data_IF_283627669638
#
_entry.id   IF_283627669638
#
_cell.length_a   1.000
_cell.length_b   1.000
_cell.length_c   1.000
_cell.angle_alpha   90.00
_cell.angle_beta   90.00
_cell.angle_gamma   90.00
#
_symmetry.space_group_name_H-M   'P 1'
#
loop_
_entity.id
_entity.type
_entity.pdbx_description
1 polymer ?
#
# COMPACT_ATOMS: atom_id res chain seq x y z
N UNK A 1 26.35 11.35 14.03
CA UNK A 1 26.73 11.04 12.49
C UNK A 1 26.01 11.48 11.57
N UNK A 2 24.50 10.77 11.23
CA UNK A 2 23.54 11.08 10.56
C UNK A 2 23.15 12.58 10.21
N UNK A 3 22.85 13.45 11.80
CA UNK A 3 22.79 15.00 11.99
C UNK A 3 23.75 15.79 10.92
N UNK A 4 24.70 15.47 11.08
CA UNK A 4 26.28 15.87 10.51
C UNK A 4 25.86 16.16 9.00
N UNK A 5 25.87 14.82 8.60
CA UNK A 5 25.34 14.42 7.17
C UNK A 5 24.02 15.24 6.75
N UNK A 6 23.54 15.17 7.27
CA UNK A 6 22.32 16.32 6.84
C UNK A 6 22.88 17.28 6.62
N UNK A 7 23.21 18.29 7.89
CA UNK A 7 24.31 19.10 7.52
C UNK A 7 24.85 19.82 6.17
N UNK A 8 25.60 18.86 5.94
CA UNK A 8 26.59 18.91 4.92
C UNK A 8 26.18 18.39 4.02
N UNK A 9 24.69 18.31 3.44
CA UNK A 9 24.39 18.16 1.78
C UNK A 9 23.78 19.38 0.85
N UNK A 10 24.58 20.02 0.22
CA UNK A 10 24.00 21.04 -1.10
C UNK A 10 22.65 20.91 -1.35
N UNK A 11 22.10 19.49 -1.91
CA UNK A 11 20.94 19.58 -2.30
C UNK A 11 19.62 19.73 -1.17
N UNK A 12 20.39 19.96 0.18
CA UNK A 12 19.37 20.82 1.19
C UNK A 12 19.34 22.10 1.21
N UNK A 13 20.64 22.68 1.14
CA UNK A 13 21.12 24.18 1.08
C UNK A 13 20.65 24.78 -0.51
N UNK A 14 20.40 23.83 -1.66
CA UNK A 14 19.60 24.60 -2.36
C UNK A 14 17.87 24.61 -2.36
N UNK A 15 17.37 23.91 -1.50
CA UNK A 15 16.09 24.34 -1.03
C UNK A 15 15.76 24.98 0.34
N UNK A 16 16.48 26.02 1.14
CA UNK A 16 16.47 26.45 1.40
C UNK A 16 16.05 25.96 3.25
N UNK A 17 16.20 24.92 3.24
CA UNK A 17 15.89 23.91 4.12
C UNK A 17 16.83 24.10 5.41
N UNK A 18 18.11 24.52 5.59
CA UNK A 18 19.25 24.77 6.40
C UNK A 18 18.09 26.11 7.67
N UNK A 19 17.33 26.91 7.15
CA UNK A 19 17.41 28.03 7.86
C UNK A 19 15.83 28.21 8.53
N UNK A 20 14.70 27.03 7.99
CA UNK A 20 13.66 26.88 8.51
C UNK A 20 13.55 25.29 9.50
N UNK A 21 14.89 24.77 9.82
CA UNK A 21 15.38 23.36 10.37
C UNK A 21 16.03 23.82 11.42
N UNK A 22 16.33 24.77 12.28
CA UNK A 22 17.40 25.20 13.42
C UNK A 22 18.33 24.72 12.98
N UNK A 23 18.94 24.54 12.04
CA UNK A 23 20.41 23.57 12.09
C UNK A 23 21.75 24.17 12.47
N UNK A 24 21.26 25.58 12.64
CA UNK A 24 22.92 26.48 12.72
C UNK A 24 23.07 26.40 14.06
N UNK A 25 21.63 26.55 15.59
CA UNK A 25 22.08 26.44 16.90
C UNK A 25 22.62 25.59 17.85
N UNK A 26 22.69 24.70 16.89
CA UNK A 26 22.99 23.45 18.25
C UNK A 26 24.64 23.48 18.06
N UNK A 27 25.20 23.74 19.26
CA UNK A 27 26.40 23.33 19.75
C UNK A 27 26.72 22.60 20.25
N UNK A 28 28.31 21.58 19.36
CA UNK A 28 28.47 19.82 20.44
C UNK A 28 29.13 20.20 21.71
N UNK A 29 28.56 20.21 22.74
CA UNK A 29 29.07 19.85 23.92
C UNK A 29 29.62 18.29 23.86
N UNK A 30 31.09 17.88 23.79
CA UNK A 30 31.46 16.62 23.36
C UNK A 30 31.81 15.95 25.18
N UNK A 31 31.57 15.05 25.17
CA UNK A 31 32.20 14.51 26.31
C UNK A 31 32.56 12.91 26.00
N UNK A 32 33.66 12.12 26.21
CA UNK A 32 34.11 11.00 25.54
C UNK A 32 33.82 9.90 26.50
N UNK A 33 33.28 8.66 26.07
CA UNK A 33 33.69 7.71 26.60
C UNK A 33 33.36 6.33 26.14
N UNK A 34 34.07 5.51 26.09
CA UNK A 34 34.45 4.10 25.71
C UNK A 34 33.53 3.04 24.99
N UNK A 35 34.60 2.72 24.07
CA UNK A 35 33.96 1.07 23.43
C UNK A 35 33.75 0.10 24.65
N UNK A 36 32.68 -0.72 23.64
CA UNK A 36 32.34 -2.16 23.96
C UNK A 36 31.76 -2.88 22.42
N UNK A 37 32.74 -3.79 22.39
CA UNK A 37 33.01 -4.65 21.16
C UNK A 37 31.50 -5.24 20.66
N UNK A 38 30.93 -4.89 19.44
CA UNK A 38 29.63 -5.78 19.03
C UNK A 38 30.44 -6.58 18.12
N UNK A 39 30.05 -8.22 18.30
CA UNK A 39 30.55 -9.07 17.59
C UNK A 39 29.80 -9.11 15.94
N UNK A 40 30.44 -9.76 15.14
CA UNK A 40 30.01 -9.62 14.12
C UNK A 40 29.29 -10.72 13.62
N UNK A 41 28.12 -10.91 13.34
CA UNK A 41 26.93 -11.86 13.34
C UNK A 41 26.44 -11.87 11.93
N UNK A 42 27.25 -12.43 11.23
CA UNK A 42 26.68 -12.63 9.38
C UNK A 42 24.74 -12.77 9.71
N UNK A 43 23.84 -12.45 9.20
CA UNK A 43 22.60 -12.56 8.34
C UNK A 43 22.51 -13.55 7.32
N UNK A 44 21.92 -14.64 7.34
CA UNK A 44 21.72 -15.20 5.92
C UNK A 44 20.71 -14.41 4.84
N UNK A 45 20.83 -13.72 3.83
CA UNK A 45 20.35 -13.01 2.84
C UNK A 45 19.83 -13.87 2.30
N UNK A 46 17.73 -14.16 2.39
CA UNK A 46 16.73 -14.78 1.68
C UNK A 46 16.40 -14.03 0.38
N UNK A 47 16.92 -13.87 -0.86
CA UNK A 47 16.63 -13.24 -1.47
C UNK A 47 14.96 -13.13 -2.20
N UNK A 48 13.65 -13.07 -1.28
CA UNK A 48 12.66 -12.91 -2.50
C UNK A 48 13.07 -12.60 -3.76
N UNK A 49 13.09 -12.68 -4.86
CA UNK A 49 12.81 -11.73 -6.49
C UNK A 49 11.72 -11.99 -6.60
N UNK A 50 11.00 -11.16 -6.69
CA UNK A 50 9.90 -10.41 -6.67
C UNK A 50 10.01 -9.74 -8.55
N UNK A 51 8.82 -10.51 -9.13
CA UNK A 51 9.26 -10.16 -10.97
C UNK A 51 8.68 -9.25 -11.26
N UNK A 52 9.63 -8.42 -12.10
CA UNK A 52 8.92 -7.26 -12.64
C UNK A 52 7.87 -7.55 -13.27
N UNK A 53 6.81 -6.52 -12.67
CA UNK A 53 5.16 -6.45 -13.26
C UNK A 53 5.55 -4.82 -14.09
N UNK A 54 6.49 -4.58 -14.64
CA UNK A 54 5.91 -2.60 -15.48
C UNK A 54 6.46 -2.75 -17.17
N UNK A 55 4.81 -2.59 -17.50
CA UNK A 55 4.95 -2.24 -18.87
C UNK A 55 3.16 -1.47 -18.65
N UNK A 56 3.15 -0.50 -19.01
CA UNK A 56 1.70 -0.02 -20.42
C UNK A 56 1.31 1.26 -19.09
N UNK A 57 2.22 2.34 -19.64
CA UNK A 57 1.59 3.66 -19.74
C UNK A 57 1.87 4.21 -21.08
N UNK A 58 1.20 3.87 -22.03
CA UNK A 58 1.49 4.61 -23.15
C UNK A 58 0.21 4.23 -23.85
N UNK A 59 -0.44 4.72 -24.59
CA UNK A 59 -1.09 4.73 -25.70
C UNK A 59 -2.85 5.71 -25.09
N UNK A 60 -2.41 6.78 -26.04
CA UNK A 60 -3.41 8.29 -25.96
C UNK A 60 -3.95 7.51 -27.30
N UNK A 61 -5.53 6.91 -27.35
CA UNK A 61 -6.07 7.06 -28.11
C UNK A 61 -7.60 7.96 -28.30
N UNK A 62 -6.99 8.36 -29.68
CA UNK A 62 -8.22 9.57 -29.48
C UNK A 62 -9.65 9.18 -30.04
N UNK A 63 -10.52 9.28 -29.23
CA UNK A 63 -11.82 8.58 -29.60
C UNK A 63 -12.88 9.67 -29.91
N UNK A 64 -13.80 9.54 -31.18
CA UNK A 64 -14.47 10.47 -31.16
C UNK A 64 -15.38 10.12 -30.61
N UNK A 65 -17.03 11.60 -30.33
CA UNK A 65 -17.73 11.26 -29.67
C UNK A 65 -18.50 10.14 -30.11
N UNK A 66 -19.21 9.16 -29.17
CA UNK A 66 -20.07 8.41 -29.77
C UNK A 66 -21.86 8.61 -28.82
N UNK A 67 -22.55 8.31 -29.80
CA UNK A 67 -23.96 8.43 -28.77
C UNK A 67 -24.43 7.21 -27.63
N UNK A 68 -25.04 7.56 -27.16
CA UNK A 68 -25.39 6.50 -25.69
C UNK A 68 -25.60 5.05 -26.66
N UNK A 69 -26.59 5.00 -27.60
CA UNK A 69 -26.81 4.09 -28.02
C UNK A 69 -25.80 2.79 -28.19
N UNK A 70 -24.43 3.47 -28.65
CA UNK A 70 -23.58 2.66 -28.91
C UNK A 70 -22.83 1.96 -27.79
N UNK A 71 -23.04 2.37 -26.56
CA UNK A 71 -22.20 1.82 -25.86
C UNK A 71 -22.74 0.85 -24.96
N UNK A 72 -23.73 0.47 -25.18
CA UNK A 72 -24.21 -0.86 -24.46
C UNK A 72 -23.54 -2.24 -25.41
N UNK A 73 -23.16 -1.60 -26.28
CA UNK A 73 -22.05 -2.91 -27.42
C UNK A 73 -21.17 -3.26 -26.98
N UNK A 74 -19.99 -2.23 -26.23
CA UNK A 74 -18.73 -2.57 -25.83
C UNK A 74 -17.92 -3.31 -25.24
N UNK A 75 -17.52 -4.74 -25.65
CA UNK A 75 -17.14 -5.37 -24.70
C UNK A 75 -15.86 -5.09 -24.26
N UNK A 76 -15.21 -4.31 -24.26
CA UNK A 76 -14.08 -3.80 -23.75
C UNK A 76 -14.09 -3.29 -22.42
N UNK A 77 -15.83 -2.59 -21.76
CA UNK A 77 -16.43 -2.22 -20.30
C UNK A 77 -15.97 -3.46 -19.41
N UNK A 78 -16.48 -4.79 -20.05
CA UNK A 78 -16.93 -6.21 -19.30
C UNK A 78 -15.39 -7.23 -19.18
N UNK A 79 -14.82 -6.91 -20.38
CA UNK A 79 -13.49 -7.87 -20.38
C UNK A 79 -12.19 -7.64 -19.52
N UNK A 80 -11.34 -8.29 -19.21
CA UNK A 80 -10.07 -8.08 -19.07
C UNK A 80 -8.67 -7.61 -19.78
N UNK A 81 -8.41 -6.86 -20.32
CA UNK A 81 -7.75 -6.71 -21.31
C UNK A 81 -6.39 -5.96 -21.64
N UNK A 82 -5.95 -5.92 -20.20
CA UNK A 82 -4.98 -5.45 -19.85
C UNK A 82 -3.58 -6.10 -19.63
N UNK A 83 -3.85 -7.68 -19.88
CA UNK A 83 -2.81 -8.37 -19.67
C UNK A 83 -3.03 -9.85 -20.25
N UNK A 84 -1.60 -10.83 -20.17
CA UNK A 84 -2.06 -11.63 -20.83
C UNK A 84 -1.79 -13.17 -19.41
N UNK A 85 -2.62 -14.05 -19.18
CA UNK A 85 -2.15 -14.56 -18.05
C UNK A 85 -1.20 -16.16 -18.25
N UNK A 86 -0.52 -16.33 -17.90
CA UNK A 86 0.43 -17.52 -18.06
C UNK A 86 -0.30 -18.76 -18.23
N UNK A 87 -1.20 -18.84 -17.25
CA UNK A 87 -1.76 -20.18 -16.78
C UNK A 87 -2.84 -20.12 -16.85
N UNK A 88 -3.94 -20.89 -16.95
CA UNK A 88 -5.66 -20.55 -16.70
C UNK A 88 -6.04 -19.59 -17.22
N UNK A 89 -6.11 -19.05 -18.51
CA UNK A 89 -6.06 -17.72 -19.14
C UNK A 89 -7.27 -17.69 -19.04
N UNK A 90 -8.21 -18.86 -19.52
CA UNK A 90 -9.88 -18.17 -19.86
C UNK A 90 -10.51 -18.41 -18.34
N UNK A 91 -10.25 -19.31 -17.29
CA UNK A 91 -10.99 -18.96 -16.27
C UNK A 91 -10.57 -17.71 -15.73
N UNK A 92 -9.05 -17.61 -15.60
CA UNK A 92 -8.48 -16.03 -15.07
C UNK A 92 -9.53 -14.56 -15.87
N UNK A 93 -9.56 -15.15 -16.99
CA UNK A 93 -10.37 -14.07 -17.39
C UNK A 93 -12.27 -13.80 -17.04
N UNK A 94 -12.54 -15.35 -16.96
CA UNK A 94 -14.25 -15.37 -16.83
C UNK A 94 -14.04 -14.74 -15.19
N UNK A 95 -13.02 -15.35 -14.09
CA UNK A 95 -13.49 -14.42 -12.67
C UNK A 95 -13.53 -12.47 -13.29
N UNK A 96 -12.78 -12.00 -14.10
CA UNK A 96 -12.63 -10.72 -14.47
C UNK A 96 -13.49 -9.86 -14.96
N UNK A 97 -14.99 -10.96 -15.67
CA UNK A 97 -15.41 -11.01 -16.53
C UNK A 97 -17.14 -10.43 -15.69
N UNK A 98 -17.39 -9.01 -15.25
CA UNK A 98 -18.37 -8.50 -14.13
C UNK A 98 -18.90 -8.45 -15.04
N UNK A 99 -20.25 -8.29 -15.28
CA UNK A 99 -21.69 -7.75 -15.85
C UNK A 99 -22.21 -6.86 -15.04
N UNK A 100 -22.87 -5.87 -15.61
CA UNK A 100 -23.49 -4.59 -14.38
C UNK A 100 -24.20 -3.93 -15.52
N UNK A 101 -25.04 -2.63 -15.02
CA UNK A 101 -25.57 -1.93 -15.83
C UNK A 101 -25.45 -0.56 -16.13
N UNK A 102 -24.47 -0.33 -17.43
CA UNK A 102 -23.65 0.19 -17.52
C UNK A 102 -24.70 2.28 -17.75
N UNK A 103 -25.67 2.06 -18.44
CA UNK A 103 -26.79 3.10 -17.95
C UNK A 103 -27.28 3.47 -16.77
N UNK A 104 -27.28 2.42 -15.73
CA UNK A 104 -27.61 2.70 -14.65
C UNK A 104 -26.04 3.27 -13.51
N UNK A 105 -24.97 2.91 -14.05
CA UNK A 105 -23.59 3.03 -13.34
C UNK A 105 -23.37 4.42 -14.07
N UNK A 106 -23.87 5.07 -15.13
CA UNK A 106 -23.51 6.20 -16.11
C UNK A 106 -24.41 7.22 -15.10
N UNK A 107 -26.06 7.24 -14.69
CA UNK A 107 -26.90 7.59 -13.99
C UNK A 107 -26.50 8.02 -12.66
N UNK A 108 -26.03 7.16 -11.80
CA UNK A 108 -24.98 7.03 -10.30
C UNK A 108 -24.27 8.43 -10.95
N UNK A 109 -23.07 8.26 -11.95
CA UNK A 109 -22.19 8.62 -11.93
C UNK A 109 -22.10 10.45 -11.99
N UNK A 110 -23.65 10.71 -13.23
CA UNK A 110 -23.76 12.04 -13.26
C UNK A 110 -24.77 12.89 -12.02
N UNK A 111 -25.58 11.59 -10.92
CA UNK A 111 -26.10 12.13 -9.74
C UNK A 111 -25.08 12.39 -8.78
N UNK A 112 -24.06 11.67 -8.90
CA UNK A 112 -23.11 12.15 -7.80
C UNK A 112 -22.03 13.25 -7.97
N UNK A 113 -22.60 14.31 -9.19
CA UNK A 113 -21.87 15.74 -9.56
C UNK A 113 -22.92 16.53 -9.73
N UNK A 114 -24.25 16.66 -9.70
CA UNK A 114 -25.37 17.11 -9.97
C UNK A 114 -25.32 17.72 -11.63
N UNK A 115 -24.85 16.63 -12.22
CA UNK A 115 -24.82 16.75 -13.71
C UNK A 115 -25.92 15.84 -14.87
N UNK A 116 -26.75 16.12 -15.90
CA UNK A 116 -27.79 15.70 -16.77
C UNK A 116 -26.69 14.15 -17.44
N UNK A 117 -27.44 13.41 -18.25
CA UNK A 117 -27.01 12.12 -18.50
C UNK A 117 -26.48 12.65 -20.08
N UNK A 118 -26.89 13.71 -20.87
CA UNK A 118 -27.37 13.54 -21.94
C UNK A 118 -25.76 14.62 -22.14
N UNK A 119 -24.86 15.38 -20.81
CA UNK A 119 -24.01 15.73 -20.53
C UNK A 119 -22.62 14.80 -20.57
N UNK A 120 -22.99 13.53 -20.78
CA UNK A 120 -21.87 12.38 -20.78
C UNK A 120 -21.48 12.47 -22.21
N UNK A 121 -19.92 12.59 -22.53
CA UNK A 121 -19.48 12.12 -23.69
C UNK A 121 -18.66 10.83 -23.81
N UNK A 122 -18.07 10.21 -22.94
CA UNK A 122 -17.90 8.78 -23.16
C UNK A 122 -17.62 8.27 -21.63
N UNK A 123 -17.91 6.84 -22.03
CA UNK A 123 -17.11 6.30 -20.93
C UNK A 123 -16.32 5.19 -21.70
N UNK A 124 -15.16 5.18 -20.96
CA UNK A 124 -13.89 4.23 -21.33
C UNK A 124 -13.16 3.58 -20.13
N UNK A 125 -12.87 2.25 -20.56
CA UNK A 125 -11.85 1.54 -19.28
C UNK A 125 -10.22 2.23 -19.19
N UNK A 126 -10.39 3.14 -18.17
CA UNK A 126 -9.05 3.95 -17.89
C UNK A 126 -7.91 2.48 -17.77
N UNK A 127 -8.11 1.60 -16.77
CA UNK A 127 -7.13 0.61 -15.95
C UNK A 127 -7.69 -0.34 -15.84
N UNK A 128 -7.49 -1.26 -15.11
CA UNK A 128 -7.50 -2.85 -14.48
C UNK A 128 -6.10 -3.33 -13.81
N UNK A 129 -6.14 -3.23 -12.56
CA UNK A 129 -5.49 -4.15 -11.45
C UNK A 129 -5.80 -5.62 -11.40
N UNK A 130 -5.37 -5.87 -10.48
CA UNK A 130 -5.76 -7.61 -9.65
C UNK A 130 -7.06 -7.85 -9.08
N UNK A 131 -7.42 -6.39 -8.85
CA UNK A 131 -8.53 -6.78 -7.66
C UNK A 131 -10.04 -5.80 -8.67
N UNK A 132 -9.24 -5.04 -9.18
CA UNK A 132 -10.81 -3.80 -9.82
C UNK A 132 -10.24 -3.20 -10.92
N UNK A 133 -11.59 -3.13 -11.36
CA UNK A 133 -11.69 -2.31 -13.11
C UNK A 133 -11.91 -0.85 -12.78
N UNK A 134 -11.60 0.17 -13.34
CA UNK A 134 -11.58 1.29 -12.92
C UNK A 134 -12.12 1.99 -14.60
N UNK A 135 -13.03 2.41 -14.76
CA UNK A 135 -13.44 3.04 -15.93
C UNK A 135 -13.86 4.58 -15.16
N UNK A 136 -13.96 5.71 -16.61
CA UNK A 136 -13.56 7.00 -16.26
C UNK A 136 -14.96 7.06 -17.22
N UNK A 137 -15.85 8.11 -16.56
CA UNK A 137 -16.78 8.50 -17.47
C UNK A 137 -16.51 9.98 -17.71
N UNK A 138 -16.04 10.31 -18.92
CA UNK A 138 -16.26 11.74 -19.14
C UNK A 138 -17.56 12.52 -19.55
N UNK A 139 -17.70 13.90 -19.09
CA UNK A 139 -18.68 15.06 -19.42
C UNK A 139 -18.24 15.49 -20.67
N UNK A 140 -19.08 16.24 -21.37
CA UNK A 140 -18.77 17.21 -22.88
C UNK A 140 -17.80 18.00 -21.99
N UNK A 141 -18.11 19.02 -20.97
CA UNK A 141 -17.00 19.68 -20.49
C UNK A 141 -15.02 19.86 -20.19
N UNK A 142 -15.65 17.91 -20.81
CA UNK A 142 -13.87 17.36 -19.63
C UNK A 142 -14.48 16.85 -18.68
N UNK A 143 -14.85 17.21 -17.54
CA UNK A 143 -14.71 17.19 -16.66
C UNK A 143 -14.83 15.42 -16.59
N UNK A 144 -14.25 14.50 -15.47
CA UNK A 144 -14.40 12.96 -15.48
C UNK A 144 -14.42 12.62 -13.91
N UNK A 145 -15.17 11.36 -14.05
CA UNK A 145 -15.27 10.62 -12.46
C UNK A 145 -15.17 8.92 -12.75
N UNK A 146 -14.10 9.17 -11.88
CA UNK A 146 -13.90 7.62 -12.49
C UNK A 146 -14.28 6.46 -11.32
N UNK A 147 -15.02 5.49 -11.74
CA UNK A 147 -15.78 4.30 -11.31
C UNK A 147 -14.63 3.21 -11.26
N UNK A 148 -14.46 2.67 -10.32
CA UNK A 148 -14.07 1.54 -9.43
C UNK A 148 -14.81 0.34 -9.22
N UNK A 149 -14.64 -0.84 -10.20
CA UNK A 149 -15.50 -2.21 -9.71
C UNK A 149 -14.79 -3.50 -9.56
N UNK A 150 -15.19 -3.66 -8.24
CA UNK A 150 -14.03 -4.67 -7.88
C UNK A 150 -14.41 -5.90 -8.38
N UNK A 151 -13.20 -6.70 -9.09
CA UNK A 151 -13.32 -8.34 -9.50
C UNK A 151 -14.34 -9.11 -8.33
N UNK A 152 -14.74 -10.12 -8.80
CA UNK A 152 -15.25 -10.98 -7.92
C UNK A 152 -14.33 -12.16 -7.04
N UNK A 153 -13.39 -11.75 -7.63
CA UNK A 153 -11.93 -12.44 -6.75
C UNK A 153 -11.78 -11.43 -5.63
N UNK A 154 -12.21 -10.20 -5.20
CA UNK A 154 -12.23 -8.98 -4.09
C UNK A 154 -12.78 -9.55 -3.15
N UNK A 155 -11.96 -9.73 -2.04
CA UNK A 155 -12.69 -10.32 -0.80
C UNK A 155 -11.84 -9.88 0.39
N UNK A 156 -12.41 -9.24 1.49
CA UNK A 156 -14.25 -9.38 1.58
C UNK A 156 -14.73 -8.78 0.73
N UNK A 157 -16.19 -8.65 0.03
CA UNK A 157 -16.92 -7.95 -0.69
C UNK A 157 -17.16 -6.79 -0.61
N UNK A 158 -18.32 -7.01 0.63
CA UNK A 158 -18.77 -5.40 0.72
C UNK A 158 -17.88 -4.57 1.82
N UNK A 159 -17.03 -5.80 2.77
CA UNK A 159 -16.26 -4.42 3.62
C UNK A 159 -15.01 -4.09 2.77
N UNK A 160 -14.56 -4.48 1.59
CA UNK A 160 -13.45 -4.02 0.89
C UNK A 160 -13.80 -2.29 0.34
N UNK A 161 -14.75 -2.67 -0.39
CA UNK A 161 -15.74 -1.32 -0.85
C UNK A 161 -16.33 -0.23 0.59
N UNK A 162 -16.43 -0.85 1.16
CA UNK A 162 -17.69 0.18 2.38
C UNK A 162 -15.94 1.00 2.96
N UNK A 163 -14.70 -0.12 3.66
CA UNK A 163 -13.99 0.71 4.38
C UNK A 163 -13.24 1.01 3.66
N UNK A 164 -12.70 1.32 2.38
CA UNK A 164 -11.95 1.60 1.36
C UNK A 164 -12.67 3.53 1.37
N UNK A 165 -14.25 3.16 1.11
CA UNK A 165 -14.60 4.74 1.15
C UNK A 165 -14.74 5.68 2.46
N UNK A 166 -14.47 4.75 3.62
CA UNK A 166 -14.12 5.46 5.00
C UNK A 166 -12.99 5.82 5.20
N UNK A 167 -12.01 5.28 4.81
CA UNK A 167 -10.55 5.82 5.36
C UNK A 167 -10.55 6.97 4.29
N UNK A 168 -10.64 7.02 2.88
CA UNK A 168 -10.79 8.33 2.37
C UNK A 168 -11.51 8.92 2.94
N UNK A 169 -12.29 9.01 3.21
CA UNK A 169 -13.35 10.32 3.83
C UNK A 169 -12.38 10.74 5.09
N UNK A 170 -11.87 9.83 6.20
CA UNK A 170 -11.13 10.25 7.38
C UNK A 170 -9.89 10.94 6.36
N UNK A 171 -8.95 9.97 5.81
CA UNK A 171 -7.76 10.51 5.04
C UNK A 171 -7.81 12.07 4.44
N UNK A 172 -8.92 12.33 3.80
CA UNK A 172 -9.17 13.71 3.06
C UNK A 172 -9.64 14.89 4.76
N UNK A 173 -10.36 14.31 5.46
CA UNK A 173 -10.60 15.23 6.32
C UNK A 173 -9.15 15.76 7.13
N UNK A 174 -8.19 15.07 6.89
CA UNK A 174 -6.50 14.99 8.12
C UNK A 174 -6.27 15.97 7.30
N UNK A 175 -6.71 16.68 5.45
CA UNK A 175 -5.90 17.40 4.24
C UNK A 175 -4.65 15.99 3.57
N UNK A 176 -4.96 15.01 3.82
CA UNK A 176 -4.34 14.06 3.00
C UNK A 176 -4.33 13.86 1.97
N UNK A 177 -3.70 14.26 0.66
CA UNK A 177 -4.01 14.10 -1.06
C UNK A 177 -4.63 13.04 -1.56
N UNK A 178 -6.16 12.36 -1.42
CA UNK A 178 -6.35 11.34 -1.46
C UNK A 178 -7.78 12.09 -2.33
N UNK A 179 -7.98 11.17 -3.31
CA UNK A 179 -9.36 11.00 -4.13
C UNK A 179 -10.74 11.27 -3.48
N UNK A 180 -11.53 12.44 -3.36
CA UNK A 180 -12.58 12.53 -2.99
C UNK A 180 -13.78 11.15 -3.23
N UNK A 181 -14.35 11.11 -1.97
CA UNK A 181 -15.59 9.64 -2.79
C UNK A 181 -16.76 10.24 -3.12
N UNK A 182 -17.27 10.26 -4.49
CA UNK A 182 -18.63 10.80 -4.97
C UNK A 182 -19.95 10.34 -4.61
N UNK A 183 -19.99 9.00 -4.58
CA UNK A 183 -20.96 7.92 -4.41
C UNK A 183 -20.07 6.61 -4.20
N UNK A 184 -20.83 5.66 -3.09
CA UNK A 184 -20.02 4.60 -3.53
C UNK A 184 -21.74 3.63 -2.96
N UNK A 185 -21.31 1.89 -3.42
CA UNK A 185 -22.66 0.61 -3.09
C UNK A 185 -21.43 -0.20 -3.25
N UNK A 186 -21.36 -0.41 -1.73
CA UNK A 186 -20.77 -1.71 -1.02
C UNK A 186 -21.73 -3.03 -1.22
N UNK A 187 -22.47 -2.90 -2.04
CA UNK A 187 -23.58 -4.25 -2.35
C UNK A 187 -24.25 -4.72 -3.84
N UNK A 188 -24.19 -5.80 -3.95
CA UNK A 188 -24.98 -6.13 -5.69
C UNK A 188 -26.29 -5.59 -5.77
N UNK A 189 -27.35 -5.64 -4.72
CA UNK A 189 -28.42 -5.11 -4.82
C UNK A 189 -28.65 -3.77 -5.19
N UNK A 190 -27.81 -2.63 -5.80
CA UNK A 190 -28.54 -1.74 -6.44
C UNK A 190 -28.60 -1.38 -7.76
N UNK A 191 -28.69 -0.39 -8.28
CA UNK A 191 -29.00 -0.75 -10.02
C UNK A 191 -28.54 -0.83 -10.96
N UNK A 192 -27.08 -0.79 -10.69
CA UNK A 192 -25.81 -0.75 -11.64
C UNK A 192 -25.35 -2.82 -11.60
N UNK A 193 -25.74 -3.07 -10.18
CA UNK A 193 -25.66 -5.13 -10.40
C UNK A 193 -24.81 -5.28 -10.07
N UNK A 194 -23.61 -4.32 -9.28
CA UNK A 194 -22.08 -4.44 -8.90
C UNK A 194 -22.28 -3.60 -7.86
N UNK A 195 -21.20 -4.23 -6.90
CA UNK A 195 -20.20 -2.82 -6.22
C UNK A 195 -19.25 -2.16 -6.53
N UNK A 196 -19.68 -0.69 -6.50
CA UNK A 196 -18.45 0.07 -7.08
C UNK A 196 -18.30 1.42 -6.21
N UNK A 197 -17.40 2.27 -6.46
CA UNK A 197 -16.54 3.61 -5.93
C UNK A 197 -16.65 4.17 -6.74
N UNK A 198 -17.51 5.85 -7.03
CA UNK A 198 -16.89 6.27 -7.08
C UNK A 198 -16.17 7.30 -7.13
N UNK A 199 -15.14 8.07 -7.61
CA UNK A 199 -13.82 8.77 -7.00
C UNK A 199 -13.74 10.32 -8.06
N UNK A 200 -13.70 11.25 -7.46
CA UNK A 200 -12.69 12.59 -8.12
C UNK A 200 -11.68 11.96 -9.06
N UNK A 201 -11.40 12.47 -10.45
CA UNK A 201 -10.21 12.05 -11.22
C UNK A 201 -9.36 13.36 -10.40
N UNK A 202 -8.27 12.75 -10.01
CA UNK A 202 -7.31 14.15 -9.36
C UNK A 202 -6.00 13.82 -10.91
N UNK A 203 -5.68 15.22 -11.22
CA UNK A 203 -5.13 15.74 -12.31
C UNK A 203 -3.00 15.42 -11.92
N UNK A 204 -2.57 14.54 -11.88
CA UNK A 204 -1.39 13.92 -11.55
C UNK A 204 -1.11 12.42 -12.77
N UNK A 205 0.18 12.05 -12.87
CA UNK A 205 0.33 11.26 -13.47
C UNK A 205 1.34 10.03 -12.03
N UNK A 206 0.83 8.43 -12.53
CA UNK A 206 1.93 8.28 -11.58
C UNK A 206 3.33 8.31 -11.41
N UNK A 207 3.52 8.24 -10.30
CA UNK A 207 5.07 8.71 -10.26
C UNK A 207 6.10 7.54 -10.66
N UNK A 208 5.92 6.23 -10.60
CA UNK A 208 6.24 5.00 -11.49
C UNK A 208 6.45 5.09 -13.18
N UNK A 209 6.03 6.33 -13.84
CA UNK A 209 6.26 6.19 -14.86
C UNK A 209 7.34 6.84 -15.14
N UNK A 210 8.06 7.75 -14.49
CA UNK A 210 9.16 8.69 -14.60
C UNK A 210 10.34 8.66 -13.24
N UNK A 211 10.04 7.46 -12.26
CA UNK A 211 10.74 7.27 -11.42
C UNK A 211 12.29 6.95 -11.28
N UNK A 212 12.44 6.10 -12.62
CA UNK A 212 13.42 5.08 -12.69
C UNK A 212 14.69 6.59 -13.79
N UNK A 213 13.96 7.52 -13.99
CA UNK A 213 14.32 8.65 -15.38
C UNK A 213 14.84 10.14 -14.88
N UNK A 214 14.04 10.40 -13.28
CA UNK A 214 14.26 11.36 -12.64
C UNK A 214 15.91 11.49 -12.07
N UNK A 215 16.18 13.06 -12.13
CA UNK A 215 17.66 13.02 -11.34
C UNK A 215 17.45 12.87 -9.65
N UNK A 216 18.43 12.80 -9.03
CA UNK A 216 18.74 12.91 -7.64
C UNK A 216 17.79 13.85 -6.67
N UNK A 217 17.96 15.53 -6.95
CA UNK A 217 17.00 16.29 -6.26
C UNK A 217 15.68 16.42 -6.48
N UNK A 218 15.22 15.73 -8.00
CA UNK A 218 13.98 15.65 -7.82
C UNK A 218 13.40 14.27 -6.83
N UNK A 219 14.35 13.08 -7.22
CA UNK A 219 14.03 12.35 -5.94
C UNK A 219 14.29 12.75 -4.65
N UNK A 220 14.86 13.44 -4.01
CA UNK A 220 14.84 14.05 -3.01
C UNK A 220 13.88 14.42 -2.09
N UNK A 221 13.18 15.58 -3.21
CA UNK A 221 11.74 16.41 -3.05
C UNK A 221 10.82 15.48 -3.06
N UNK A 222 10.54 14.52 -3.72
CA UNK A 222 9.50 13.47 -3.48
C UNK A 222 9.74 12.51 -2.34
N UNK A 223 10.93 12.45 -1.64
CA UNK A 223 10.91 11.52 -0.81
C UNK A 223 11.02 12.32 0.60
N UNK A 224 10.78 13.70 0.78
CA UNK A 224 10.28 14.43 1.62
C UNK A 224 8.91 14.82 1.67
N UNK A 225 8.45 14.56 0.60
CA UNK A 225 6.68 14.84 0.67
C UNK A 225 6.21 13.32 0.81
N UNK A 226 6.37 12.18 0.63
CA UNK A 226 6.64 10.78 0.54
C UNK A 226 6.58 11.14 2.54
N UNK A 227 7.42 11.12 3.00
CA UNK A 227 7.69 10.91 4.41
C UNK A 227 7.07 12.37 5.44
N UNK A 228 6.37 13.16 4.53
CA UNK A 228 5.55 14.39 5.36
C UNK A 228 4.08 13.58 5.29
N UNK A 229 3.54 12.73 4.45
CA UNK A 229 2.52 12.36 4.06
C UNK A 229 2.41 11.38 4.89
N UNK A 230 2.93 10.61 4.89
CA UNK A 230 3.22 9.38 6.07
C UNK A 230 3.08 9.92 7.61
N UNK A 231 3.69 11.04 7.84
CA UNK A 231 3.29 11.65 8.92
C UNK A 231 2.00 12.39 9.50
N UNK A 232 1.13 12.72 8.46
CA UNK A 232 0.23 13.30 8.38
C UNK A 232 -0.37 12.18 9.17
N UNK A 233 -1.09 11.10 8.10
CA UNK A 233 -1.99 10.00 8.25
C UNK A 233 -1.46 9.16 9.63
N UNK A 234 0.03 8.77 9.73
CA UNK A 234 0.01 7.90 10.93
C UNK A 234 0.25 8.72 12.52
N UNK A 235 -0.25 10.50 12.16
CA UNK A 235 -0.04 10.75 13.18
C UNK A 235 -2.20 11.61 13.82
N UNK A 236 -3.07 10.47 12.88
CA UNK A 236 -4.38 10.02 12.92
C UNK A 236 -4.07 9.19 14.71
N UNK A 237 -5.06 9.83 15.51
CA UNK A 237 -4.88 8.77 16.82
C UNK A 237 -6.33 7.83 16.96
N UNK A 238 -6.40 6.84 16.85
CA UNK A 238 -7.09 5.76 16.78
C UNK A 238 -7.35 5.08 18.11
N UNK A 239 -8.93 4.55 18.19
CA UNK A 239 -8.83 3.94 19.14
C UNK A 239 -8.53 2.39 19.61
N UNK A 240 -8.28 1.83 18.55
CA UNK A 240 -7.96 0.38 18.22
C UNK A 240 -7.65 -0.01 17.09
N UNK A 241 -7.25 -1.29 16.73
CA UNK A 241 -6.75 -1.77 15.17
C UNK A 241 -8.15 -2.64 14.94
N UNK A 242 -7.55 -2.55 13.83
CA UNK A 242 -9.37 -2.66 12.88
C UNK A 242 -9.16 -1.81 11.24
N UNK A 243 -10.31 -2.23 10.80
CA UNK A 243 -10.53 -1.24 9.45
C UNK A 243 -11.58 -0.30 9.83
N UNK A 244 -11.63 0.92 9.11
CA UNK A 244 -12.77 2.05 9.04
C UNK A 244 -13.62 1.71 8.54
N UNK A 245 -14.89 1.95 8.70
CA UNK A 245 -16.24 2.17 8.29
C UNK A 245 -17.14 3.20 9.04
N UNK A 246 -17.98 3.52 7.81
CA UNK A 246 -19.21 4.19 8.43
C UNK A 246 -19.43 3.61 8.69
N UNK A 247 -20.34 4.35 10.15
CA UNK A 247 -21.31 3.17 11.09
C UNK A 247 -22.96 2.45 10.32
N UNK A 248 -23.02 3.17 8.68
CA UNK A 248 -24.26 2.84 8.14
C UNK A 248 -23.60 1.33 7.71
N UNK A 249 -22.98 0.81 7.63
CA UNK A 249 -22.13 0.48 6.21
C UNK A 249 -21.63 -1.16 7.21
N UNK A 250 -22.06 -1.17 8.83
CA UNK A 250 -21.88 -2.10 9.58
C UNK A 250 -23.09 -2.35 10.09
N UNK A 251 -23.26 -4.04 10.11
CA UNK A 251 -24.61 -4.61 10.70
C UNK A 251 -24.82 -4.82 12.21
N UNK A 252 -25.73 -4.01 12.68
CA UNK A 252 -26.11 -4.26 13.98
C UNK A 252 -25.50 -5.40 14.92
N UNK A 253 -25.08 -6.49 14.55
CA UNK A 253 -24.64 -7.92 15.16
C UNK A 253 -22.97 -7.59 14.95
N UNK A 254 -22.59 -6.29 13.92
CA UNK A 254 -20.79 -6.50 14.15
C UNK A 254 -20.15 -5.59 15.48
N UNK A 255 -19.56 -6.07 16.05
CA UNK A 255 -18.69 -5.30 16.85
C UNK A 255 -17.83 -4.12 16.52
N UNK A 256 -18.11 -3.13 16.29
CA UNK A 256 -17.03 -1.56 16.05
C UNK A 256 -16.79 -0.74 17.63
N UNK A 257 -15.83 0.15 17.41
CA UNK A 257 -15.43 1.31 18.43
C UNK A 257 -15.12 2.35 17.62
N UNK A 258 -16.68 3.46 18.32
CA UNK A 258 -16.18 4.73 17.45
C UNK A 258 -15.20 5.81 17.29
N UNK A 259 -14.84 6.46 16.37
CA UNK A 259 -13.75 7.15 15.89
C UNK A 259 -14.34 8.78 15.84
N UNK A 260 -15.61 8.32 15.21
CA UNK A 260 -16.28 9.93 15.38
C UNK A 260 -17.66 9.89 15.36
N UNK A 261 -18.16 10.59 15.07
CA UNK A 261 -19.80 10.26 15.15
C UNK A 261 -20.18 9.54 13.82
N UNK A 262 -19.81 9.29 12.30
CA UNK A 262 -19.80 8.47 11.72
C UNK A 262 -19.03 7.52 11.69
N UNK A 263 -17.65 8.00 11.50
CA UNK A 263 -16.49 7.02 10.99
C UNK A 263 -16.04 5.79 12.44
N UNK A 264 -16.28 4.32 12.27
CA UNK A 264 -15.77 3.49 13.52
C UNK A 264 -14.90 2.63 12.93
N UNK A 265 -14.12 2.23 13.97
CA UNK A 265 -13.08 1.01 13.48
C UNK A 265 -13.83 -0.69 13.88
N UNK A 266 -14.22 -1.28 12.32
CA UNK A 266 -14.70 -2.04 12.88
C UNK A 266 -14.09 -3.35 12.53
N UNK A 267 -14.55 -4.97 11.77
CA UNK A 267 -13.99 -6.01 10.96
C UNK A 267 -13.05 -5.98 10.31
N UNK A 268 -11.84 -6.76 10.49
CA UNK A 268 -10.26 -6.45 9.59
C UNK A 268 -11.18 -6.49 8.30
N UNK A 269 -11.09 -5.40 7.21
CA UNK A 269 -11.09 -5.73 5.30
C UNK A 269 -9.94 -5.84 4.88
N UNK A 270 -8.70 -6.91 5.24
CA UNK A 270 -7.76 -6.79 4.68
C UNK A 270 -7.78 -8.18 3.84
N UNK A 271 -7.13 -8.09 2.65
CA UNK A 271 -7.27 -9.24 1.77
C UNK A 271 -7.01 -10.38 2.10
N UNK A 272 -6.59 -11.10 3.24
CA UNK A 272 -6.27 -12.18 3.86
C UNK A 272 -7.48 -12.64 5.42
N UNK A 273 -8.45 -12.09 5.21
CA UNK A 273 -9.72 -12.27 5.73
C UNK A 273 -10.75 -12.76 4.60
N UNK A 274 -10.31 -13.64 4.00
CA UNK A 274 -11.54 -14.06 2.71
C UNK A 274 -13.22 -14.92 3.50
N UNK A 275 -13.08 -15.30 5.00
CA UNK A 275 -14.31 -16.15 5.32
C UNK A 275 -14.28 -16.11 6.29
N UNK A 276 -13.69 -15.21 7.34
CA UNK A 276 -13.98 -15.17 8.97
C UNK A 276 -13.45 -13.58 9.22
N UNK A 277 -14.03 -13.06 9.81
CA UNK A 277 -14.44 -11.61 10.05
C UNK A 277 -13.13 -11.67 11.25
N UNK A 278 -12.62 -10.77 12.02
CA UNK A 278 -11.44 -10.18 12.84
C UNK A 278 -12.26 -9.13 13.62
N UNK A 279 -12.92 -9.37 14.70
CA UNK A 279 -13.35 -7.96 15.61
C UNK A 279 -11.76 -7.27 16.00
N UNK A 280 -12.60 -5.84 15.60
CA UNK A 280 -11.83 -4.84 16.09
C UNK A 280 -10.91 -4.80 17.73
N UNK A 281 -9.65 -4.59 17.59
CA UNK A 281 -8.91 -5.08 18.91
C UNK A 281 -8.38 -3.90 19.58
N UNK A 282 -8.28 -3.79 20.85
CA UNK A 282 -7.97 -3.02 21.66
C UNK A 282 -6.60 -2.55 22.45
N UNK A 283 -5.87 -3.78 22.23
CA UNK A 283 -4.90 -4.16 22.67
C UNK A 283 -3.75 -4.94 22.29
N UNK A 284 -2.44 -4.58 22.14
CA UNK A 284 -1.55 -5.57 21.47
C UNK A 284 -1.98 -7.08 21.01
N UNK A 285 -1.82 -7.76 22.58
CA UNK A 285 -2.37 -8.87 21.78
C UNK A 285 -3.57 -9.57 21.16
N UNK A 286 -4.52 -9.08 21.57
CA UNK A 286 -5.77 -9.34 20.73
C UNK A 286 -5.22 -8.85 19.37
N UNK A 287 -4.79 -8.59 19.03
CA UNK A 287 -4.10 -8.06 17.29
C UNK A 287 -3.35 -8.81 17.34
N UNK A 288 -2.52 -9.01 17.68
CA UNK A 288 -1.07 -9.94 17.60
C UNK A 288 -1.83 -11.50 17.54
N UNK A 289 -2.40 -11.67 18.37
CA UNK A 289 -2.96 -13.24 18.53
C UNK A 289 -3.94 -13.39 17.26
N UNK A 290 -4.71 -12.34 16.76
CA UNK A 290 -5.75 -12.42 16.17
C UNK A 290 -5.45 -13.37 14.68
N UNK A 291 -4.73 -13.30 13.76
CA UNK A 291 -4.46 -13.81 12.55
C UNK A 291 -4.45 -15.17 13.06
N UNK A 292 -3.52 -15.85 13.99
CA UNK A 292 -2.88 -17.24 13.75
C UNK A 292 -4.54 -18.19 14.34
N UNK A 293 -5.76 -17.67 15.37
CA UNK A 293 -6.85 -18.21 15.88
C UNK A 293 -7.52 -18.03 14.39
N UNK A 294 -7.90 -17.31 13.54
CA UNK A 294 -8.33 -17.35 11.99
C UNK A 294 -8.20 -17.84 11.85
N UNK A 295 -6.70 -18.16 11.25
CA UNK A 295 -5.98 -19.29 10.26
C UNK A 295 -5.85 -20.74 10.98
N UNK A 296 -5.99 -20.99 12.10
CA UNK A 296 -6.65 -22.21 12.82
C UNK A 296 -8.10 -22.61 12.82
N UNK A 297 -9.06 -21.75 12.75
CA UNK A 297 -10.37 -22.01 12.45
C UNK A 297 -10.49 -21.66 11.30
N UNK A 298 -9.72 -21.22 10.21
CA UNK A 298 -9.70 -21.30 8.73
C UNK A 298 -9.13 -22.82 8.19
N UNK A 299 -8.04 -23.20 8.72
CA UNK A 299 -7.61 -24.71 8.31
C UNK A 299 -8.45 -25.88 8.92
N UNK A 300 -9.27 -25.76 10.39
CA UNK A 300 -10.42 -26.61 10.78
C UNK A 300 -11.06 -27.06 10.04
N UNK A 301 -12.48 -25.88 9.67
CA UNK A 301 -13.58 -25.52 8.79
C UNK A 301 -12.80 -25.44 7.48
N UNK A 302 -11.91 -25.71 6.39
CA UNK A 302 -11.82 -25.53 5.23
C UNK A 302 -10.55 -26.31 4.71
N UNK A 303 -9.72 -26.33 5.98
CA UNK A 303 -8.56 -26.99 5.09
C UNK A 303 -8.32 -28.48 4.76
N UNK A 304 -7.93 -28.93 3.80
CA UNK A 304 -7.51 -29.66 2.85
C UNK A 304 -6.05 -29.95 2.22
N UNK A 305 -5.62 -31.30 2.40
CA UNK A 305 -4.29 -31.69 1.81
C UNK A 305 -4.15 -31.03 0.30
N UNK A 306 -2.88 -30.16 0.26
CA UNK A 306 -2.89 -29.55 -0.87
C UNK A 306 -0.91 -29.53 -1.13
N UNK A 307 -0.78 -29.70 -2.61
CA UNK A 307 0.90 -29.37 -2.75
C UNK A 307 1.30 -28.28 -2.16
N UNK A 308 2.40 -28.12 -1.98
CA UNK A 308 3.30 -27.13 -1.45
C UNK A 308 3.12 -25.60 -2.37
N UNK A 309 3.00 -24.52 -0.84
CA UNK A 309 2.49 -23.31 -1.57
C UNK A 309 3.89 -22.69 -2.82
N UNK A 310 4.55 -22.56 -2.31
CA UNK A 310 5.76 -22.52 -3.27
C UNK A 310 6.28 -23.58 -4.08
N UNK A 311 5.79 -23.60 -5.67
CA UNK A 311 6.23 -24.15 -6.13
C UNK A 311 7.74 -24.82 -6.61
N UNK A 312 8.55 -23.92 -6.10
CA UNK A 312 10.23 -24.64 -5.98
C UNK A 312 10.26 -25.51 -4.67
N UNK A 313 9.53 -25.87 -3.93
CA UNK A 313 9.39 -26.73 -2.76
C UNK A 313 9.16 -28.34 -2.90
N UNK A 314 8.26 -28.02 -3.71
CA UNK A 314 7.28 -28.91 -4.12
C UNK A 314 7.68 -30.40 -4.42
N UNK A 315 8.80 -30.03 -5.19
CA UNK A 315 9.99 -31.17 -5.89
C UNK A 315 10.88 -32.09 -4.14
N UNK A 316 11.04 -31.21 -3.59
CA UNK A 316 11.53 -31.21 -1.95
C UNK A 316 10.83 -32.43 -1.76
N UNK A 317 9.00 -31.85 -1.33
CA UNK A 317 8.04 -33.01 -1.20
C UNK A 317 7.47 -33.94 -2.07
N UNK A 318 8.63 -34.23 -2.67
CA UNK A 318 8.58 -35.20 -3.87
C UNK A 318 6.50 -35.09 -4.41
N UNK A 319 6.06 -33.91 -4.94
CA UNK A 319 4.84 -33.20 -5.34
C UNK A 319 3.68 -33.85 -4.63
N UNK A 320 4.04 -34.49 -3.42
CA UNK A 320 2.70 -34.73 -2.31
C UNK A 320 2.07 -33.95 -1.53
N UNK A 321 0.96 -34.13 -1.67
CA UNK A 321 -0.38 -32.78 -0.82
C UNK A 321 0.16 -33.34 0.63
N UNK A 322 0.25 -31.84 0.90
CA UNK A 322 0.44 -31.86 2.64
C UNK A 322 -0.48 -31.27 3.12
N UNK A 323 -0.95 -32.15 4.10
CA UNK A 323 -2.05 -32.25 5.28
C UNK A 323 -1.83 -30.59 6.25
N UNK A 324 -3.09 -30.04 5.99
CA UNK A 324 -2.74 -28.44 7.05
C UNK A 324 -2.56 -28.42 8.81
N UNK A 325 -2.35 -29.71 8.85
CA UNK A 325 -2.16 -30.03 10.29
C UNK A 325 -0.81 -29.41 11.18
N UNK A 326 0.39 -29.88 10.29
CA UNK A 326 1.19 -29.32 10.94
C UNK A 326 1.80 -27.83 10.62
N UNK A 327 0.74 -27.07 9.80
CA UNK A 327 0.75 -25.43 10.09
C UNK A 327 -0.40 -24.84 10.94
N UNK A 328 -1.38 -25.83 11.31
CA UNK A 328 -2.04 -25.54 12.66
C UNK A 328 -1.24 -25.76 13.91
N UNK A 329 -0.47 -26.40 13.70
CA UNK A 329 0.33 -26.86 15.42
C UNK A 329 1.37 -25.69 14.98
N UNK A 330 1.87 -25.19 14.35
CA UNK A 330 3.19 -23.96 14.42
C UNK A 330 1.99 -22.84 14.58
N UNK A 331 1.23 -22.50 14.30
CA UNK A 331 0.17 -21.58 14.94
C UNK A 331 -0.55 -21.18 16.12
N UNK A 332 -0.43 -22.64 16.28
CA UNK A 332 -0.61 -23.00 17.73
C UNK A 332 0.58 -22.93 18.71
N UNK A 333 1.71 -22.88 18.48
CA UNK A 333 3.44 -22.85 19.17
C UNK A 333 3.20 -21.04 18.81
N UNK A 334 2.77 -20.63 17.92
CA UNK A 334 2.83 -18.80 17.70
C UNK A 334 1.96 -18.44 19.02
N UNK A 335 1.01 -18.84 19.46
CA UNK A 335 -0.03 -18.43 20.01
C UNK A 335 0.23 -19.15 21.69
N UNK A 336 1.64 -19.96 21.63
CA UNK A 336 2.01 -19.82 22.95
C UNK A 336 3.47 -18.94 23.64
N UNK A 337 3.50 -18.15 22.14
CA UNK A 337 4.91 -17.71 22.27
C UNK A 337 4.02 -15.53 22.43
N UNK A 338 2.88 -15.71 22.41
CA UNK A 338 2.24 -14.13 22.07
C UNK A 338 2.01 -13.23 23.30
N UNK A 339 1.94 -14.40 24.98
CA UNK A 339 2.17 -13.62 26.06
C UNK A 339 3.76 -12.89 26.31
N UNK A 340 4.59 -13.94 26.04
CA UNK A 340 5.90 -12.97 26.02
C UNK A 340 6.71 -12.30 25.12
N UNK A 341 5.69 -12.19 23.94
CA UNK A 341 5.80 -11.00 22.98
C UNK A 341 5.03 -9.50 23.10
N UNK A 342 4.42 -9.57 23.69
CA UNK A 342 3.50 -8.77 24.45
C UNK A 342 3.98 -7.22 24.31
N UNK A 343 3.58 -5.99 24.06
CA UNK A 343 3.38 -4.77 24.54
C UNK A 343 2.75 -4.46 25.45
N UNK A 344 2.76 -3.82 26.65
CA UNK A 344 1.99 -2.99 27.03
C UNK A 344 0.89 -1.66 26.67
N UNK A 345 -0.43 -1.71 26.80
CA UNK A 345 -1.20 -0.96 26.85
C UNK A 345 -0.67 0.60 27.28
N UNK A 346 -0.05 1.81 26.71
CA UNK A 346 0.17 3.21 26.55
C UNK A 346 1.83 2.84 26.05
N UNK A 347 2.18 2.26 25.51
CA UNK A 347 3.65 1.69 25.17
C UNK A 347 3.59 2.61 23.65
N UNK A 348 4.00 3.25 22.79
CA UNK A 348 4.04 4.15 21.90
C UNK A 348 4.35 3.18 20.81
N UNK A 349 4.60 1.94 20.69
CA UNK A 349 5.01 1.16 19.97
C UNK A 349 3.81 0.18 19.70
N UNK A 350 2.57 -0.14 21.20
CA UNK A 350 1.31 -0.75 20.71
C UNK A 350 0.10 -0.07 20.13
N UNK A 351 0.84 1.79 20.09
CA UNK A 351 -0.68 2.63 19.43
C UNK A 351 -0.92 2.24 18.16
N UNK A 352 -2.32 1.68 18.06
CA UNK A 352 -2.84 1.85 17.10
C UNK A 352 -2.49 3.01 15.79
N UNK A 353 -2.09 2.44 14.61
CA UNK A 353 -1.58 3.19 13.49
C UNK A 353 -2.24 3.16 12.02
N UNK A 354 -2.41 4.15 11.32
CA UNK A 354 -2.71 3.77 10.14
C UNK A 354 -1.68 3.66 8.83
N UNK A 355 -1.64 3.04 8.24
CA UNK A 355 -0.51 2.72 7.30
C UNK A 355 -1.13 2.52 5.81
N UNK A 356 -0.19 3.49 4.50
CA UNK A 356 -0.89 2.92 2.94
C UNK A 356 -0.48 1.12 3.10
N UNK A 357 -1.50 0.32 2.23
CA UNK A 357 -1.01 -1.10 2.29
C UNK A 357 0.08 -1.24 1.03
N UNK A 358 0.11 -0.60 0.29
CA UNK A 358 1.18 -0.65 -1.10
C UNK A 358 1.64 0.54 -1.38
N UNK A 359 2.33 1.19 -0.40
CA UNK A 359 2.80 2.61 -0.75
C UNK A 359 4.09 2.42 -1.81
N UNK A 360 3.64 2.09 -3.38
CA UNK A 360 4.78 2.10 -4.07
C UNK A 360 4.10 3.40 -5.25
N UNK A 361 5.30 3.52 -6.32
CA UNK A 361 5.55 4.76 -7.24
C UNK A 361 4.24 4.79 -7.55
N UNK A 362 3.24 3.65 -8.04
CA UNK A 362 2.40 3.43 -9.10
C UNK A 362 0.65 3.94 -8.32
N UNK A 363 0.87 3.78 -6.64
CA UNK A 363 -0.10 4.69 -6.51
C UNK A 363 0.38 6.20 -5.50
N UNK A 364 1.29 6.60 -6.25
CA UNK A 364 1.86 8.40 -5.68
C UNK A 364 1.60 9.01 -6.95
N UNK A 365 0.35 10.01 -7.20
CA UNK A 365 0.46 10.72 -8.13
C UNK A 365 1.61 12.46 -8.42
N UNK A 366 2.21 12.61 -9.27
CA UNK A 366 2.75 13.97 -9.35
C UNK A 366 2.39 14.88 -10.40
N UNK A 367 2.32 16.07 -9.94
CA UNK A 367 2.10 16.98 -11.06
C UNK A 367 3.41 17.34 -11.54
N UNK A 368 3.16 18.11 -13.03
CA UNK A 368 4.28 18.50 -13.68
C UNK A 368 5.70 19.25 -13.02
N UNK A 369 5.17 19.64 -11.86
CA UNK A 369 6.27 20.35 -10.80
C UNK A 369 6.99 19.23 -10.00
N UNK A 370 6.59 18.15 -9.97
CA UNK A 370 7.03 17.02 -9.19
C UNK A 370 6.60 16.87 -7.67
N UNK A 371 5.02 17.80 -7.81
CA UNK A 371 4.36 17.83 -5.93
C UNK A 371 3.67 16.69 -6.04
N UNK A 372 3.16 15.60 -4.99
CA UNK A 372 2.55 14.77 -4.70
C UNK A 372 1.63 15.34 -5.01
N UNK A 373 0.08 15.31 -5.61
CA UNK A 373 -1.44 15.66 -5.74
C UNK A 373 -1.99 14.69 -5.02
N UNK A 374 -1.75 13.22 -5.27
CA UNK A 374 -2.34 11.95 -4.81
C UNK A 374 -1.84 10.97 -4.05
N UNK A 375 -2.22 10.30 -3.42
CA UNK A 375 -1.76 8.82 -2.95
C UNK A 375 -3.73 7.86 -3.56
N UNK A 376 -3.35 7.07 -4.19
CA UNK A 376 -4.37 6.16 -4.36
C UNK A 376 -4.00 4.72 -4.26
N UNK A 377 -5.09 4.42 -4.24
CA UNK A 377 -5.20 2.70 -3.80
C UNK A 377 -5.33 2.13 -2.24
N UNK A 378 -5.97 2.86 -1.58
CA UNK A 378 -6.01 2.68 -0.16
C UNK A 378 -7.35 1.41 0.30
N UNK A 379 -7.59 0.40 -0.28
CA UNK A 379 -8.00 -0.70 -0.44
C UNK A 379 -7.21 -1.42 0.50
N UNK A 380 -7.68 -2.28 1.16
CA UNK A 380 -7.16 -3.11 2.19
C UNK A 380 -6.35 -2.59 3.59
N UNK A 381 -6.69 -1.18 4.19
CA UNK A 381 -6.21 -0.47 4.64
C UNK A 381 -6.36 -1.39 6.14
N UNK A 382 -6.09 -1.52 6.60
CA UNK A 382 -6.08 -1.91 8.54
C UNK A 382 -5.20 -0.79 9.18
N UNK A 383 -5.46 -0.59 10.67
CA UNK A 383 -4.64 0.22 11.32
C UNK A 383 -4.47 -0.75 12.56
N UNK A 384 -3.00 -0.96 12.68
CA UNK A 384 -2.66 -1.79 13.35
C UNK A 384 -1.53 -1.38 14.43
N UNK A 385 -1.46 -2.11 15.73
CA UNK A 385 0.14 -1.35 16.41
C UNK A 385 1.13 -0.90 15.98
N UNK A 386 1.65 -0.14 15.98
CA UNK A 386 2.84 0.46 15.34
C UNK A 386 4.08 -0.26 15.10
N UNK A 387 4.41 -1.07 15.75
CA UNK A 387 5.56 -2.51 15.78
C UNK A 387 5.29 -3.34 15.23
N UNK A 388 3.42 -3.87 14.65
CA UNK A 388 3.11 -4.62 13.93
C UNK A 388 3.09 -3.93 11.95
N UNK A 389 2.95 -2.79 11.72
CA UNK A 389 2.88 -2.37 10.52
C UNK A 389 3.84 -1.62 10.06
N UNK A 390 4.97 -1.27 11.37
CA UNK A 390 6.09 -0.43 11.12
C UNK A 390 6.91 -1.41 10.03
N UNK A 391 7.36 -0.29 8.70
CA UNK A 391 8.67 -0.89 7.93
C UNK A 391 8.90 0.44 6.94
N UNK A 392 10.13 -0.35 5.83
CA UNK A 392 10.57 0.51 4.78
C UNK A 392 9.38 0.33 3.85
N UNK A 393 9.02 0.84 3.09
CA UNK A 393 8.26 0.99 1.88
C UNK A 393 9.01 -0.11 0.44
N UNK A 394 8.47 -1.34 0.04
CA UNK A 394 9.61 -2.73 -0.59
C UNK A 394 10.16 -1.61 -1.97
N UNK A 395 9.53 -0.52 -2.36
CA UNK A 395 10.35 0.13 -3.56
C UNK A 395 11.68 1.12 -2.47
N UNK A 396 11.16 1.48 -1.47
CA UNK A 396 11.85 2.61 -0.61
C UNK A 396 13.43 1.61 -0.06
N UNK A 397 13.37 0.53 0.14
CA UNK A 397 14.26 -0.19 0.75
C UNK A 397 15.26 -1.18 0.06
N UNK A 398 16.78 -0.96 0.37
CA UNK A 398 17.58 -1.84 -0.01
C UNK A 398 18.55 -2.74 0.87
N UNK A 399 17.98 -3.40 1.19
CA UNK A 399 17.96 -4.81 2.44
C UNK A 399 19.49 -5.45 1.47
N UNK A 400 20.62 -6.06 1.97
CA UNK A 400 21.51 -6.98 1.87
C UNK A 400 22.87 -5.94 1.27
N UNK A 401 22.25 -4.67 0.87
CA UNK A 401 23.59 -3.83 0.35
C UNK A 401 24.60 -3.04 1.92
N UNK A 402 25.68 -3.75 1.87
CA UNK A 402 26.81 -2.98 3.07
C UNK A 402 26.46 -1.37 3.37
N UNK A 403 26.03 -1.02 2.26
CA UNK A 403 26.00 0.77 2.53
C UNK A 403 25.11 1.11 2.91
N UNK A 404 23.97 0.63 2.34
CA UNK A 404 22.50 0.79 2.76
C UNK A 404 22.53 0.32 3.98
N UNK A 405 23.11 -0.79 4.62
CA UNK A 405 22.60 -1.10 6.08
C UNK A 405 23.54 -0.33 7.07
N UNK A 406 24.86 0.13 7.01
CA UNK A 406 25.52 1.16 7.75
C UNK A 406 24.77 2.56 7.74
N UNK A 407 23.70 2.90 7.08
CA UNK A 407 23.09 4.32 6.38
C UNK A 407 24.61 5.05 5.78
N UNK A 408 25.50 5.05 5.45
CA UNK A 408 26.72 5.52 5.16
C UNK A 408 26.01 6.10 3.51
N UNK A 409 26.60 7.66 3.61
CA UNK A 409 26.02 8.70 2.98
C UNK A 409 26.64 8.28 0.94
N UNK A 410 25.19 7.88 0.47
CA UNK A 410 25.52 7.40 -0.84
C UNK A 410 25.95 8.46 -1.88
N UNK A 411 27.29 7.95 -3.18
CA UNK A 411 27.64 8.21 -4.23
C UNK A 411 26.46 9.04 -5.34
N UNK A 412 26.99 10.47 -5.43
CA UNK A 412 25.37 11.12 -6.02
C UNK A 412 26.11 11.26 -7.59
N UNK A 413 27.61 10.84 -7.77
CA UNK A 413 28.40 10.81 -9.50
C UNK A 413 28.50 9.88 -9.68
N UNK A 414 28.40 9.77 -10.79
CA UNK A 414 28.33 8.30 -11.76
C UNK A 414 30.24 8.10 -11.76
N UNK A 415 30.61 6.67 -11.65
CA UNK A 415 31.83 6.26 -11.34
C UNK A 415 32.50 7.02 -13.09
N UNK A 416 33.60 7.23 -13.23
CA UNK A 416 34.66 7.86 -14.39
C UNK A 416 34.77 6.63 -15.05
N UNK A 417 34.43 5.53 -15.35
CA UNK A 417 34.34 4.73 -15.95
C UNK A 417 33.19 4.48 -16.86
N UNK A 418 32.33 5.28 -15.90
CA UNK A 418 31.02 4.51 -16.80
C UNK A 418 30.52 5.01 -18.27
N UNK A 419 31.01 5.67 -18.82
CA UNK A 419 30.54 5.94 -20.62
C UNK A 419 31.37 4.95 -21.19
N UNK A 420 32.21 4.11 -20.59
CA UNK A 420 33.03 2.76 -21.32
C UNK A 420 32.27 1.29 -20.31
N UNK A 421 31.19 0.94 -19.72
CA UNK A 421 30.75 0.11 -19.29
C UNK A 421 29.37 -0.15 -20.61
N UNK A 422 29.15 -1.39 -20.83
CA UNK A 422 28.19 -1.92 -21.41
C UNK A 422 26.86 -1.18 -20.94
N UNK A 423 25.72 -1.33 -21.82
CA UNK A 423 24.51 -0.34 -21.56
C UNK A 423 23.55 -1.14 -20.61
N UNK A 424 24.43 -2.54 -19.98
CA UNK A 424 23.33 -3.33 -19.14
C UNK A 424 24.12 -2.91 -17.43
N UNK A 425 25.73 -3.08 -17.47
CA UNK A 425 26.22 -2.50 -16.42
C UNK A 425 26.25 -1.31 -15.99
N UNK A 426 25.39 -0.07 -16.77
CA UNK A 426 25.12 1.14 -16.78
C UNK A 426 23.64 0.83 -16.47
N UNK A 427 22.85 0.35 -16.37
CA UNK A 427 21.68 0.19 -16.17
C UNK A 427 21.92 -0.87 -14.88
N UNK A 428 22.85 -1.82 -14.03
CA UNK A 428 22.99 -1.82 -12.86
C UNK A 428 23.36 -0.81 -12.07
N UNK A 429 24.29 -0.20 -12.52
CA UNK A 429 25.33 1.08 -11.73
C UNK A 429 24.08 2.12 -11.40
N UNK A 430 23.49 2.54 -12.24
CA UNK A 430 22.14 3.48 -12.57
C UNK A 430 21.23 3.06 -11.06
N UNK A 431 20.90 1.77 -11.35
CA UNK A 431 19.66 1.16 -10.34
C UNK A 431 19.97 0.86 -9.03
N UNK A 432 21.43 0.45 -8.75
CA UNK A 432 22.47 0.48 -7.50
C UNK A 432 22.25 1.72 -6.94
N UNK A 433 23.12 2.92 -7.55
CA UNK A 433 22.94 4.14 -7.08
C UNK A 433 21.68 4.92 -6.62
N UNK A 434 20.39 4.27 -7.42
CA UNK A 434 19.28 4.74 -7.20
C UNK A 434 19.10 4.01 -5.98
N UNK A 435 18.81 2.85 -5.55
CA UNK A 435 18.12 1.99 -4.61
C UNK A 435 19.11 2.83 -3.11
N UNK A 436 19.96 3.03 -3.57
CA UNK A 436 21.17 3.42 -1.99
C UNK A 436 20.57 4.18 -1.49
N UNK A 437 20.41 5.56 -2.95
CA UNK A 437 19.92 7.00 -2.45
C UNK A 437 18.76 6.99 -2.09
N UNK A 438 17.33 6.63 -2.78
CA UNK A 438 16.34 6.15 -1.99
C UNK A 438 16.04 5.60 -0.74
N UNK A 439 17.10 4.74 -0.22
CA UNK A 439 16.41 4.72 0.76
C UNK A 439 17.45 4.95 1.98
N UNK A 440 18.71 5.93 1.61
CA UNK A 440 18.82 6.60 2.58
C UNK A 440 18.31 7.57 2.47
N UNK A 441 17.49 8.22 1.61
CA UNK A 441 16.82 9.37 2.20
C UNK A 441 15.75 9.03 2.48
N UNK A 442 14.85 8.28 2.68
CA UNK A 442 13.71 7.45 3.22
C UNK A 442 14.21 7.49 4.90
N UNK A 443 15.34 6.76 5.05
CA UNK A 443 15.73 6.75 6.27
C UNK A 443 15.91 7.81 7.03
N UNK A 444 16.81 8.84 6.76
CA UNK A 444 17.05 9.87 7.41
C UNK A 444 15.77 11.18 7.57
N UNK A 445 15.28 10.61 6.56
CA UNK A 445 14.04 11.69 6.74
C UNK A 445 13.03 11.30 7.53
N UNK A 446 12.43 10.03 7.99
CA UNK A 446 11.81 9.36 8.94
C UNK A 446 12.61 9.27 10.04
N UNK A 447 14.00 9.21 10.43
CA UNK A 447 14.36 9.23 11.79
C UNK A 447 14.32 10.86 12.31
N UNK A 448 14.26 11.89 11.67
CA UNK A 448 13.76 12.84 11.63
C UNK A 448 12.70 13.63 11.91
N UNK A 449 11.15 12.62 11.37
CA UNK A 449 10.20 13.43 11.28
C UNK A 449 9.32 12.79 11.71
N UNK A 450 9.47 10.99 12.04
CA UNK A 450 8.82 10.24 12.25
C UNK A 450 9.46 9.34 13.21
N UNK A 451 10.26 9.76 14.39
CA UNK A 451 11.07 8.98 15.39
C UNK A 451 10.46 7.85 15.83
N UNK A 452 9.34 7.60 16.10
CA UNK A 452 8.56 6.49 16.75
C UNK A 452 8.48 5.25 15.35
N UNK A 453 8.29 5.91 14.31
CA UNK A 453 8.37 4.70 13.38
C UNK A 453 9.96 4.37 12.95
N UNK A 454 10.88 5.21 12.99
CA UNK A 454 12.26 4.83 12.77
C UNK A 454 12.58 4.16 13.74
N UNK A 455 12.05 4.00 15.28
CA UNK A 455 12.26 3.57 16.41
C UNK A 455 12.33 1.78 15.89
N UNK A 456 10.72 1.98 15.68
CA UNK A 456 9.93 0.40 15.86
C UNK A 456 10.94 -0.02 14.05
N UNK A 457 11.18 0.25 13.05
CA UNK A 457 11.82 -0.50 12.04
C UNK A 457 13.33 -0.90 12.09
N UNK A 458 13.88 0.10 13.40
CA UNK A 458 15.00 -0.65 13.65
C UNK A 458 15.39 -1.63 15.07
N UNK A 459 14.55 -1.70 15.71
CA UNK A 459 14.16 -2.46 16.55
C UNK A 459 14.10 -3.57 16.36
N UNK A 460 15.22 -4.60 16.75
CA UNK A 460 14.61 -6.14 16.43
C UNK A 460 13.69 -7.14 16.99
N UNK A 461 13.18 -6.24 18.24
CA UNK A 461 12.10 -7.09 18.87
C UNK A 461 10.84 -6.35 17.85
N UNK A 462 10.99 -4.96 17.10
CA UNK A 462 9.65 -4.86 16.57
C UNK A 462 9.49 -5.39 15.34
N UNK A 463 10.93 -5.68 14.64
CA UNK A 463 11.20 -6.37 13.32
C UNK A 463 10.16 -8.08 14.05
N UNK A 464 10.97 -8.58 14.98
CA UNK A 464 10.69 -9.76 15.36
C UNK A 464 9.24 -9.84 15.42
N UNK A 465 8.36 -9.16 15.96
CA UNK A 465 7.08 -9.54 15.93
C UNK A 465 6.39 -9.46 14.66
N UNK A 466 6.74 -8.27 14.06
CA UNK A 466 6.54 -7.85 12.45
C UNK A 466 6.28 -9.33 11.80
N UNK A 467 7.39 -9.23 11.46
CA UNK A 467 7.63 -10.69 11.06
C UNK A 467 6.56 -11.97 11.52
N UNK A 468 6.54 -12.73 12.47
CA UNK A 468 6.13 -13.90 13.40
C UNK A 468 4.12 -13.04 12.94
N UNK A 469 4.07 -11.82 12.78
CA UNK A 469 2.98 -11.25 12.74
C UNK A 469 2.72 -11.87 10.91
N UNK A 470 3.24 -11.19 10.48
CA UNK A 470 2.97 -11.31 8.71
C UNK A 470 2.92 -12.96 8.75
N UNK A 471 3.73 -14.05 8.89
CA UNK A 471 4.03 -15.48 8.91
C UNK A 471 2.42 -15.51 9.31
N UNK A 472 2.08 -15.14 10.67
CA UNK A 472 0.71 -16.22 11.06
C UNK A 472 -0.27 -15.82 10.05
N UNK A 473 -0.21 -14.80 9.42
CA UNK A 473 -1.30 -14.28 8.73
C UNK A 473 -1.65 -14.99 7.17
N UNK A 474 -0.72 -15.55 7.13
CA UNK A 474 -0.55 -16.12 5.61
C UNK A 474 -0.35 -17.67 5.68
N UNK A 475 -0.38 -18.22 4.84
CA UNK A 475 -0.34 -20.44 4.64
C UNK A 475 0.07 -20.82 3.84
#
# INVERSE_FOLDING_TARGET
KIKGILRADPALDALGVRKQWGLDELTLESTPDNTSSLGTLKLPAICLKMRRFSRFFSRYSKSSPRRMSSMRSNPDLFEYTSGRFLFNKDLRRAERCIQFDVDALVRVACDSVDRHPNGVASITKLAEGGFNRVLQVTFNDGYAVLARIPYKTTVPKHHTVASEAATLALLRAHGVPVPKVLAYSPDQTNAVGTEYMLLERLEGTPLSGQWFSMDTKTRVKIMRQIVDMERQFMSINFPASGSLYHRRDLDSSQHFIPVSDDIVVGPTAQHKCIYIDFEPGNTFSTCFEAPAKREIEFCERFGKPRLHVERYLREIHQLQNLSPIPYQYLLANYLKLAPYLDVPPGHRMSRPTLRHPDFSPSNILVNTSNDVVGIIDWQHTVILPLCLCARIPDHFQNWGDPLSETLSKPEVKLPDNFDQLSHKEQETVQETMRRRIVHFYYVALTMKSLPDHFDAIRSENCMLRAKLFHHAQAP
#
